data_IF_164173093949
#
_entry.id   IF_164173093949
#
_cell.length_a   1.000
_cell.length_b   1.000
_cell.length_c   1.000
_cell.angle_alpha   90.00
_cell.angle_beta   90.00
_cell.angle_gamma   90.00
#
_symmetry.space_group_name_H-M   'P 1'
#
loop_
_entity.id
_entity.type
_entity.pdbx_description
1 polymer ?
#
# COMPACT_ATOMS: atom_id res chain seq x y z
N UNK A 1 25.54 31.64 -6.52
CA UNK A 1 24.39 31.10 -5.28
C UNK A 1 24.44 29.66 -5.96
N UNK A 2 25.09 28.69 -4.86
CA UNK A 2 24.88 26.81 -4.92
C UNK A 2 23.48 26.28 -4.70
N UNK A 3 22.63 25.83 -6.28
CA UNK A 3 21.18 24.97 -5.33
C UNK A 3 21.90 23.62 -4.83
N UNK A 4 21.73 23.41 -3.79
CA UNK A 4 21.53 22.51 -3.27
C UNK A 4 20.20 21.79 -3.40
N UNK A 5 20.72 20.45 -4.20
CA UNK A 5 19.51 19.62 -4.28
C UNK A 5 19.54 18.42 -3.08
N UNK A 6 18.00 18.59 -2.41
CA UNK A 6 18.01 18.35 -1.57
C UNK A 6 17.23 16.57 -2.29
N UNK A 7 17.97 15.94 -1.61
CA UNK A 7 18.01 14.27 -2.31
C UNK A 7 16.99 13.71 -0.93
N UNK A 8 15.75 13.17 -0.85
CA UNK A 8 15.30 12.54 0.03
C UNK A 8 15.12 11.23 -0.57
N UNK A 9 16.46 10.20 0.28
CA UNK A 9 16.18 9.12 0.13
C UNK A 9 14.72 8.16 1.07
N UNK A 10 13.95 7.92 0.31
CA UNK A 10 12.90 7.23 0.24
C UNK A 10 13.06 5.80 0.91
N UNK A 11 12.26 5.86 2.19
CA UNK A 11 12.29 4.15 2.97
C UNK A 11 11.82 3.13 1.76
N UNK A 12 12.17 2.12 1.42
CA UNK A 12 11.89 1.10 1.16
C UNK A 12 10.74 0.41 0.97
N UNK A 13 9.54 -0.36 0.60
CA UNK A 13 8.49 -0.96 0.51
C UNK A 13 8.40 -2.15 0.10
N UNK A 14 7.50 -2.98 0.81
CA UNK A 14 6.72 -4.32 0.12
C UNK A 14 5.47 -4.48 -0.78
N UNK A 15 5.40 -4.94 -1.92
CA UNK A 15 4.19 -4.82 -2.19
C UNK A 15 3.79 -6.33 -2.27
N UNK A 16 2.28 -6.44 -1.65
CA UNK A 16 2.00 -7.70 -1.67
C UNK A 16 0.21 -7.48 -2.55
N UNK A 17 -0.06 -8.73 -2.90
CA UNK A 17 -1.88 -8.71 -3.37
C UNK A 17 -2.48 -9.30 -2.29
N UNK A 18 -3.20 -9.07 -1.97
CA UNK A 18 -4.10 -9.22 -0.81
C UNK A 18 -5.87 -10.37 -1.41
N UNK A 19 -5.99 -11.24 -1.12
CA UNK A 19 -7.61 -11.27 -1.40
C UNK A 19 -8.51 -11.62 0.07
N UNK A 20 -9.32 -10.51 -0.19
CA UNK A 20 -10.54 -10.19 0.85
C UNK A 20 -11.76 -10.36 0.24
N UNK A 21 -12.51 -11.10 0.62
CA UNK A 21 -13.94 -11.01 0.30
C UNK A 21 -13.88 -11.81 -1.37
N UNK A 22 -13.23 -12.50 -1.44
CA UNK A 22 -13.38 -12.99 -3.25
C UNK A 22 -12.45 -12.12 -3.99
N UNK A 23 -12.09 -10.96 -3.45
CA UNK A 23 -11.50 -9.70 -4.49
C UNK A 23 -9.88 -9.31 -4.25
N UNK A 24 -9.39 -9.69 -5.16
CA UNK A 24 -7.65 -9.21 -5.08
C UNK A 24 -7.50 -7.56 -4.78
N UNK A 25 -7.13 -7.43 -3.93
CA UNK A 25 -6.04 -5.71 -3.72
C UNK A 25 -5.01 -5.66 -3.39
N UNK A 26 -4.27 -4.65 -4.04
CA UNK A 26 -3.17 -4.59 -4.01
C UNK A 26 -2.65 -3.50 -2.65
N UNK A 27 -1.64 -4.21 -2.31
CA UNK A 27 -0.92 -3.44 -0.79
C UNK A 27 -0.06 -2.62 -0.93
N UNK A 28 0.39 -1.80 -0.40
CA UNK A 28 2.00 -0.95 -0.11
C UNK A 28 2.19 -1.24 1.32
N UNK A 29 3.36 -1.21 1.58
CA UNK A 29 4.00 -1.78 2.87
C UNK A 29 5.27 -1.37 3.52
N UNK A 30 4.94 -0.41 4.52
CA UNK A 30 6.04 0.36 4.67
C UNK A 30 6.53 -0.09 6.38
N UNK A 31 7.37 -0.53 6.24
CA UNK A 31 8.23 -1.03 7.95
C UNK A 31 7.33 -1.88 8.87
N UNK A 32 6.49 -2.70 7.71
CA UNK A 32 5.42 -3.72 8.08
C UNK A 32 5.39 -4.94 7.49
N UNK A 33 5.26 -6.14 7.29
CA UNK A 33 4.77 -7.34 6.54
C UNK A 33 3.31 -7.47 7.09
N UNK A 34 2.50 -7.67 6.44
CA UNK A 34 0.83 -7.87 6.57
C UNK A 34 0.88 -8.96 6.45
N UNK A 35 1.77 -10.24 5.87
CA UNK A 35 1.62 -11.72 5.97
C UNK A 35 1.74 -12.29 7.15
N UNK A 36 2.89 -11.33 7.96
CA UNK A 36 3.43 -11.93 9.51
C UNK A 36 2.00 -11.58 10.45
N UNK A 37 0.90 -12.03 10.58
CA UNK A 37 0.31 -11.93 11.61
C UNK A 37 0.57 -11.48 12.73
N UNK A 38 1.75 -11.47 13.26
CA UNK A 38 1.98 -11.08 14.39
C UNK A 38 2.64 -9.70 14.38
N UNK A 39 2.76 -9.07 13.62
CA UNK A 39 3.25 -7.74 13.89
C UNK A 39 2.18 -6.22 13.62
N UNK A 40 1.15 -6.91 13.17
CA UNK A 40 -0.12 -5.75 13.38
C UNK A 40 -1.03 -5.55 14.52
N UNK A 41 -0.60 -6.13 15.34
CA UNK A 41 -1.28 -6.26 16.92
C UNK A 41 -0.01 -5.63 18.05
N UNK A 42 0.97 -4.72 17.60
CA UNK A 42 1.76 -4.52 19.00
C UNK A 42 1.97 -3.16 18.97
N UNK A 43 1.74 -2.59 17.47
CA UNK A 43 2.31 -1.35 17.48
C UNK A 43 0.58 -0.10 16.28
N UNK A 44 0.35 0.94 16.95
CA UNK A 44 -0.56 1.74 16.15
C UNK A 44 0.25 2.00 14.88
N UNK A 45 -0.81 1.60 13.57
CA UNK A 45 -0.54 1.37 11.91
C UNK A 45 -1.32 2.65 11.59
N UNK A 46 -0.70 3.69 10.26
CA UNK A 46 -1.65 4.42 9.30
C UNK A 46 -2.20 3.65 7.98
N UNK A 47 -3.18 3.50 7.62
CA UNK A 47 -4.21 2.90 6.78
C UNK A 47 -4.32 4.20 6.09
N UNK A 48 -3.78 4.37 5.00
CA UNK A 48 -3.91 5.04 3.79
C UNK A 48 -5.18 4.14 2.50
N UNK A 49 -6.61 4.54 2.93
CA UNK A 49 -7.25 3.97 1.42
C UNK A 49 -7.32 5.25 0.74
N UNK A 50 -6.72 4.84 -1.05
CA UNK A 50 -6.65 5.83 -1.99
C UNK A 50 -8.26 6.25 -1.92
N UNK A 51 -8.10 7.74 -2.84
CA UNK A 51 -9.59 7.89 -3.68
C UNK A 51 -9.52 7.97 -4.84
N UNK A 52 -10.31 8.35 -5.53
CA UNK A 52 -10.63 7.72 -7.16
C UNK A 52 -8.92 8.47 -7.83
N UNK A 53 -8.60 7.71 -9.01
CA UNK A 53 -9.11 6.36 -9.77
C UNK A 53 -8.07 4.97 -8.67
N UNK A 54 -8.36 5.08 -7.41
CA UNK A 54 -7.98 3.70 -6.75
C UNK A 54 -6.72 3.59 -6.66
N UNK A 55 -6.31 3.84 -7.99
CA UNK A 55 -4.60 3.41 -7.34
C UNK A 55 -3.36 3.96 -6.52
N UNK A 56 -2.88 3.20 -5.47
CA UNK A 56 -2.32 3.19 -4.07
C UNK A 56 -0.66 3.90 -5.35
N UNK A 57 -0.28 3.30 -6.27
CA UNK A 57 1.30 3.26 -6.44
C UNK A 57 1.55 5.14 -6.85
N UNK A 58 0.22 6.12 -7.06
CA UNK A 58 0.12 8.03 -7.12
C UNK A 58 0.81 8.28 -5.24
N UNK A 59 0.66 7.58 -4.82
CA UNK A 59 0.80 8.09 -3.00
C UNK A 59 1.95 7.25 -2.67
N UNK A 60 2.98 6.44 -3.67
CA UNK A 60 4.24 6.31 -2.74
C UNK A 60 5.03 6.90 -2.16
N UNK A 61 5.40 8.50 -2.84
CA UNK A 61 6.00 9.46 -1.81
C UNK A 61 5.26 9.88 -0.81
N UNK A 62 4.46 9.87 -0.83
CA UNK A 62 3.56 10.48 0.39
C UNK A 62 3.93 9.71 1.65
N UNK A 63 3.13 8.02 1.54
CA UNK A 63 3.40 7.21 1.67
C UNK A 63 4.83 6.53 2.75
N UNK A 64 6.24 6.97 2.01
CA UNK A 64 7.34 6.88 2.34
C UNK A 64 7.56 8.10 3.56
N UNK A 65 7.32 9.17 3.02
CA UNK A 65 7.40 10.76 4.32
C UNK A 65 6.81 10.23 5.67
N UNK A 66 5.73 9.75 5.53
CA UNK A 66 4.64 9.47 6.46
C UNK A 66 5.66 8.61 7.67
N UNK A 67 5.87 7.14 6.85
CA UNK A 67 6.77 6.30 7.76
C UNK A 67 7.76 6.70 8.14
N UNK A 68 8.61 7.65 7.60
CA UNK A 68 9.87 8.62 7.83
C UNK A 68 9.66 9.21 9.16
N UNK A 69 8.30 9.81 9.04
CA UNK A 69 8.50 11.41 9.71
C UNK A 69 7.97 10.63 11.23
N UNK A 70 6.98 9.48 11.21
CA UNK A 70 5.75 9.05 11.87
C UNK A 70 6.55 8.41 12.69
N UNK A 71 7.45 6.84 12.32
CA UNK A 71 7.93 5.99 12.38
C UNK A 71 7.08 4.63 12.51
N UNK A 72 5.78 4.79 12.48
CA UNK A 72 4.71 4.27 12.43
C UNK A 72 4.35 3.57 11.41
N UNK A 73 3.97 1.90 11.47
CA UNK A 73 4.38 1.67 9.86
C UNK A 73 2.84 1.70 8.81
N UNK A 74 3.25 1.99 8.07
CA UNK A 74 2.23 2.57 6.90
C UNK A 74 1.62 1.10 5.87
N UNK A 75 0.56 1.23 5.58
CA UNK A 75 -0.47 0.44 4.65
C UNK A 75 -0.94 1.23 3.79
N UNK A 76 -0.91 1.47 2.28
CA UNK A 76 -1.16 1.86 1.41
C UNK A 76 -2.19 0.82 0.25
N UNK A 77 -3.92 0.94 0.38
CA UNK A 77 -4.49 0.11 0.01
C UNK A 77 -5.20 0.82 -1.56
N UNK A 78 -5.09 0.06 -2.55
CA UNK A 78 -5.94 0.25 -3.68
C UNK A 78 -6.93 0.14 -3.70
N UNK A 79 -8.08 0.18 -4.23
CA UNK A 79 -9.81 -0.05 -4.27
C UNK A 79 -9.99 -1.24 -4.49
N UNK A 80 -10.81 -2.17 -4.88
CA UNK A 80 -11.21 -3.35 -5.29
C UNK A 80 -11.25 -3.59 -6.68
N UNK A 81 -10.70 -4.26 -7.39
CA UNK A 81 -10.85 -4.15 -8.96
C UNK A 81 -10.22 -3.33 -9.63
N UNK A 82 -9.52 -2.21 -8.90
CA UNK A 82 -8.92 -1.44 -10.03
C UNK A 82 -7.48 -0.90 -10.67
N UNK A 83 -7.03 -2.26 -10.33
CA UNK A 83 -5.88 -2.74 -10.34
C UNK A 83 -5.90 -3.84 -11.63
N UNK A 84 -4.94 -3.67 -12.48
CA UNK A 84 -4.62 -4.95 -13.30
C UNK A 84 -4.35 -6.30 -11.99
N UNK A 85 -4.98 -7.03 -11.74
CA UNK A 85 -3.99 -8.40 -11.00
C UNK A 85 -3.22 -8.95 -11.84
N UNK A 86 -2.25 -9.33 -11.33
CA UNK A 86 -1.11 -10.72 -11.60
C UNK A 86 -2.47 -11.65 -12.28
N UNK A 87 -1.39 -12.63 -12.94
CA UNK A 87 -1.68 -13.60 -13.62
C UNK A 87 -1.72 -15.03 -12.78
N UNK A 88 -2.76 -15.41 -12.46
CA UNK A 88 -3.13 -16.31 -11.99
C UNK A 88 -3.79 -16.38 -10.11
N UNK A 89 -4.17 -15.00 -10.47
CA UNK A 89 -4.70 -14.45 -9.07
C UNK A 89 -6.28 -14.01 -9.08
N UNK A 90 -7.33 -14.27 -8.33
CA UNK A 90 -8.78 -14.43 -8.52
C UNK A 90 -8.49 -12.67 -8.57
N UNK A 91 -9.73 -12.15 -10.02
CA UNK A 91 -10.57 -11.31 -10.19
C UNK A 91 -11.55 -11.05 -9.60
N UNK A 92 -12.55 -9.98 -9.07
CA UNK A 92 -13.78 -10.08 -8.69
C UNK A 92 -14.64 -10.84 -9.67
N UNK A 93 -15.11 -11.76 -9.01
CA UNK A 93 -16.66 -12.46 -9.36
C UNK A 93 -17.44 -11.33 -9.93
N UNK A 94 -17.71 -10.91 -11.24
CA UNK A 94 -19.16 -9.94 -11.46
C UNK A 94 -20.65 -10.95 -11.15
N UNK A 95 -20.52 -11.41 -10.10
CA UNK A 95 -22.15 -11.88 -9.65
C UNK A 95 -23.21 -11.11 -10.29
N UNK A 96 -23.19 -11.43 -11.49
CA UNK A 96 -24.44 -11.02 -12.03
C UNK A 96 -25.88 -11.47 -11.94
N UNK A 97 -26.78 -11.35 -10.79
CA UNK A 97 -27.77 -10.83 -10.61
C UNK A 97 -28.38 -10.83 -9.36
#
# INVERSE_FOLDING_TARGET
MERYKLVFKMSAFDECWLEINGVTTRVLQYGVDVSTKHVLTKCPIILMISGNPGEIAFYRQMLSRMHDRTRLPVLGLSHAGHNVVPKGLTLPGISGR
#
